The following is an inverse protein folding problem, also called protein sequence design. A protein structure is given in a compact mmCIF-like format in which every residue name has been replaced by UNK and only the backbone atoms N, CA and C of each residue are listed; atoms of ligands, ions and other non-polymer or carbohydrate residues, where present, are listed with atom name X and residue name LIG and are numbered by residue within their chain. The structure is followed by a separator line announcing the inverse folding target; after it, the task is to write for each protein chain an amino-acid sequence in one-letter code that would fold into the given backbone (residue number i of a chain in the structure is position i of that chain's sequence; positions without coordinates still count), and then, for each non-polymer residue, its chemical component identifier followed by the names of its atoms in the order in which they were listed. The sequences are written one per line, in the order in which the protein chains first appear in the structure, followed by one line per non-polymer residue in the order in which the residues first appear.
data_IF_021400587057
#
_entry.id   IF_021400587057
#
_cell.length_a   1.000
_cell.length_b   1.000
_cell.length_c   1.000
_cell.angle_alpha   90.00
_cell.angle_beta   90.00
_cell.angle_gamma   90.00
#
_symmetry.space_group_name_H-M   'P 1'
#
loop_
_entity.id
_entity.type
_entity.pdbx_description
1 polymer ?
#
# COMPACT_ATOMS: atom_id res chain seq x y z
N UNK A 1 -49.22 41.38 -11.38
CA UNK A 1 -48.71 41.73 -10.19
C UNK A 1 -47.23 41.86 -9.79
N UNK A 2 -46.50 42.51 -10.55
CA UNK A 2 -44.77 41.91 -10.77
C UNK A 2 -44.66 42.88 -9.46
N UNK A 3 -43.80 42.32 -8.50
CA UNK A 3 -42.42 43.68 -7.71
C UNK A 3 -41.02 42.95 -7.28
N UNK A 4 -40.06 43.45 -8.30
CA UNK A 4 -39.19 42.96 -8.68
C UNK A 4 -38.15 44.66 -6.91
N UNK A 5 -37.48 43.89 -6.33
CA UNK A 5 -36.79 44.03 -5.29
C UNK A 5 -35.40 42.68 -5.20
N UNK A 6 -34.27 43.29 -5.18
CA UNK A 6 -33.10 44.59 -5.48
C UNK A 6 -31.61 43.40 -5.69
N UNK A 7 -30.82 43.84 -6.53
CA UNK A 7 -29.76 43.45 -6.10
C UNK A 7 -28.68 43.94 -5.15
N UNK A 8 -28.21 43.21 -4.59
CA UNK A 8 -27.39 43.42 -3.75
C UNK A 8 -25.71 42.31 -4.06
N UNK A 9 -25.68 42.30 -4.84
CA UNK A 9 -23.87 42.10 -5.29
C UNK A 9 -23.19 43.20 -4.79
N UNK A 10 -22.28 42.92 -3.26
CA UNK A 10 -21.40 43.24 -2.80
C UNK A 10 -21.41 42.69 -1.37
N UNK A 11 -20.07 42.54 -1.12
CA UNK A 11 -19.69 42.35 0.48
C UNK A 11 -19.32 41.03 1.34
N UNK A 12 -19.47 39.99 0.53
CA UNK A 12 -18.48 38.69 1.38
C UNK A 12 -16.53 38.89 0.49
N UNK A 13 -16.51 39.64 1.80
CA UNK A 13 -14.24 40.12 1.92
C UNK A 13 -14.08 38.31 1.89
N UNK A 14 -12.96 38.78 0.89
CA UNK A 14 -11.85 37.81 0.77
C UNK A 14 -11.43 37.51 2.05
N UNK A 15 -11.35 36.07 2.21
CA UNK A 15 -10.37 35.45 3.22
C UNK A 15 -9.03 35.80 2.65
N UNK A 16 -8.59 36.79 2.67
CA UNK A 16 -6.54 36.74 2.56
C UNK A 16 -6.08 36.49 3.44
N UNK A 17 -5.08 35.19 3.24
CA UNK A 17 -4.36 34.45 3.96
C UNK A 17 -3.52 35.63 3.97
N UNK A 18 -3.11 36.19 5.20
CA UNK A 18 -1.62 37.08 5.35
C UNK A 18 -0.64 36.59 5.79
N UNK A 19 0.01 35.91 5.44
CA UNK A 19 1.46 34.81 6.16
C UNK A 19 2.10 34.80 5.06
N UNK A 20 3.24 36.13 5.16
CA UNK A 20 4.22 36.70 4.64
C UNK A 20 5.31 35.42 4.99
N UNK A 21 5.85 34.46 4.27
CA UNK A 21 6.93 33.57 4.83
C UNK A 21 8.31 35.06 4.34
N UNK A 22 8.59 36.11 5.16
CA UNK A 22 9.74 36.51 5.17
C UNK A 22 10.24 36.16 6.24
N UNK A 23 11.38 35.57 6.46
CA UNK A 23 12.82 35.98 7.57
C UNK A 23 13.07 35.22 8.92
N UNK A 24 12.03 33.89 8.58
CA UNK A 24 12.55 32.86 9.48
C UNK A 24 13.53 31.73 9.16
N UNK A 25 14.40 31.93 9.98
CA UNK A 25 15.29 30.37 9.55
C UNK A 25 14.64 29.18 9.33
N UNK A 26 14.58 28.43 8.73
CA UNK A 26 13.87 26.89 8.47
C UNK A 26 14.46 26.10 9.22
N UNK A 27 15.01 26.25 10.76
CA UNK A 27 15.38 25.33 11.67
C UNK A 27 15.46 25.96 13.08
N UNK A 28 13.80 25.46 13.36
CA UNK A 28 13.47 25.24 14.88
C UNK A 28 12.79 24.36 15.13
N UNK A 29 13.41 23.02 15.66
CA UNK A 29 12.58 21.91 16.09
C UNK A 29 11.34 21.76 16.83
N UNK A 30 10.63 20.79 15.49
CA UNK A 30 9.29 21.04 15.84
C UNK A 30 9.52 19.90 16.66
N UNK A 31 9.29 19.53 18.23
CA UNK A 31 9.68 18.21 18.75
C UNK A 31 7.94 17.71 19.30
N UNK A 32 7.87 16.41 19.22
CA UNK A 32 6.78 15.85 19.80
C UNK A 32 6.96 14.90 20.61
N UNK A 33 6.41 15.07 22.21
CA UNK A 33 6.21 14.80 23.18
C UNK A 33 5.99 12.76 22.97
N UNK A 34 7.52 12.12 23.72
CA UNK A 34 7.08 10.79 23.86
C UNK A 34 7.42 10.39 25.25
N UNK A 35 6.40 9.28 25.70
CA UNK A 35 6.87 8.40 26.93
C UNK A 35 7.52 7.36 26.74
N UNK A 36 8.91 7.54 27.24
CA UNK A 36 10.02 6.20 26.85
C UNK A 36 9.98 6.18 28.33
N UNK A 37 9.65 4.79 28.63
CA UNK A 37 9.95 3.65 30.37
C UNK A 37 9.04 4.87 31.46
N UNK A 38 8.14 5.60 31.18
CA UNK A 38 7.19 6.28 32.06
C UNK A 38 7.77 8.27 32.21
N UNK A 39 8.69 8.52 31.41
CA UNK A 39 9.35 9.66 31.24
C UNK A 39 9.00 10.23 30.22
N UNK A 40 8.75 11.37 30.09
CA UNK A 40 8.36 12.19 29.12
C UNK A 40 9.83 12.69 28.55
N UNK A 41 10.00 12.39 27.42
CA UNK A 41 11.40 13.04 26.15
C UNK A 41 10.76 13.31 24.97
N UNK A 42 11.47 14.76 25.23
CA UNK A 42 10.94 15.69 23.70
C UNK A 42 12.30 14.69 22.82
N UNK A 43 11.65 14.65 21.51
CA UNK A 43 12.18 13.71 19.96
C UNK A 43 12.12 14.70 19.10
N UNK A 44 12.64 15.47 18.48
CA UNK A 44 12.51 16.15 16.72
C UNK A 44 12.16 15.25 16.21
N UNK A 45 11.29 16.00 14.89
CA UNK A 45 11.53 15.32 14.38
C UNK A 45 12.47 14.15 13.00
N UNK A 46 13.47 15.33 13.02
CA UNK A 46 14.95 14.82 12.53
C UNK A 46 15.37 13.17 13.46
N UNK A 47 15.19 13.53 14.69
CA UNK A 47 15.75 12.29 15.09
C UNK A 47 14.93 11.27 15.31
N UNK A 48 13.18 11.35 15.24
CA UNK A 48 12.43 10.33 14.74
C UNK A 48 12.00 9.84 13.54
N UNK A 49 13.05 10.82 12.35
CA UNK A 49 12.86 10.03 11.24
C UNK A 49 14.34 8.95 11.22
N UNK A 50 15.25 9.34 11.58
CA UNK A 50 16.45 8.81 11.80
C UNK A 50 16.43 7.02 12.51
N UNK A 51 15.46 7.60 13.82
CA UNK A 51 14.94 6.59 14.44
C UNK A 51 14.07 5.41 13.92
N UNK A 52 13.48 5.82 12.79
CA UNK A 52 12.64 4.97 11.78
C UNK A 52 13.98 4.31 10.99
N UNK A 53 14.08 5.56 10.42
CA UNK A 53 15.28 4.36 8.90
C UNK A 53 15.96 3.52 9.61
N UNK A 54 16.97 3.75 11.13
CA UNK A 54 17.59 2.58 11.42
C UNK A 54 16.95 1.15 12.32
N UNK A 55 15.85 1.38 12.02
CA UNK A 55 15.35 0.25 12.68
C UNK A 55 14.22 -0.24 12.29
N UNK A 56 13.45 0.37 11.27
CA UNK A 56 12.37 -0.14 10.67
C UNK A 56 12.34 -1.69 9.90
N UNK A 57 13.32 -1.69 9.03
CA UNK A 57 13.89 -2.81 8.30
C UNK A 57 14.64 -3.83 9.14
N UNK A 58 15.45 -3.18 10.60
CA UNK A 58 15.81 -4.47 11.39
C UNK A 58 14.83 -5.07 12.20
N UNK A 59 13.70 -4.49 12.22
CA UNK A 59 12.26 -5.34 13.11
C UNK A 59 11.47 -6.12 12.26
N UNK A 60 11.09 -5.17 10.59
CA UNK A 60 10.12 -5.83 9.94
C UNK A 60 10.56 -6.78 8.86
N UNK A 61 12.16 -7.32 8.77
CA UNK A 61 12.12 -8.08 7.70
C UNK A 61 12.69 -9.58 8.18
N UNK A 62 12.08 -10.26 7.19
CA UNK A 62 12.26 -11.83 7.98
C UNK A 62 13.60 -12.22 6.59
N UNK A 63 14.89 -12.73 6.82
CA UNK A 63 15.32 -12.93 6.16
C UNK A 63 15.13 -14.16 4.84
N UNK A 64 15.18 -14.32 3.78
CA UNK A 64 15.34 -15.25 2.87
C UNK A 64 15.71 -16.48 3.49
N UNK A 65 16.95 -16.26 4.05
CA UNK A 65 17.65 -18.14 4.88
C UNK A 65 17.32 -17.55 6.65
N UNK A 66 18.05 -18.52 6.87
CA UNK A 66 17.49 -18.88 8.65
C UNK A 66 19.04 -17.61 9.16
N UNK A 67 18.56 -17.01 10.13
CA UNK A 67 19.42 -15.91 10.92
C UNK A 67 19.31 -16.11 12.23
N UNK A 68 20.54 -16.66 13.06
CA UNK A 68 20.78 -16.63 14.48
C UNK A 68 20.27 -15.88 15.24
N UNK A 69 20.13 -14.65 14.57
CA UNK A 69 19.02 -13.58 15.69
C UNK A 69 17.68 -13.18 15.69
N UNK A 70 16.66 -14.22 14.87
CA UNK A 70 15.38 -14.83 14.68
C UNK A 70 14.88 -14.92 16.07
N UNK A 71 14.05 -14.12 16.48
CA UNK A 71 13.47 -14.03 17.95
C UNK A 71 12.77 -16.13 17.81
N UNK A 72 12.34 -15.99 16.72
CA UNK A 72 11.04 -17.12 17.14
C UNK A 72 11.22 -17.73 15.29
N UNK A 73 12.30 -18.95 15.25
CA UNK A 73 12.15 -19.37 14.02
C UNK A 73 11.30 -20.47 13.65
N UNK A 74 10.67 -20.64 14.69
CA UNK A 74 9.49 -21.88 14.65
C UNK A 74 8.15 -21.34 14.19
N UNK A 75 8.16 -20.14 14.14
CA UNK A 75 6.56 -18.96 14.13
C UNK A 75 6.85 -18.80 12.83
N UNK A 76 7.87 -18.68 12.08
CA UNK A 76 8.25 -18.48 10.76
C UNK A 76 7.49 -18.64 10.03
N UNK A 77 6.59 -18.77 8.83
CA UNK A 77 5.48 -19.55 7.71
C UNK A 77 6.10 -19.62 6.43
N UNK A 78 6.62 -18.04 6.16
CA UNK A 78 7.02 -17.91 5.01
C UNK A 78 8.53 -16.77 5.21
N UNK A 79 9.53 -16.98 4.26
CA UNK A 79 10.86 -16.10 4.54
C UNK A 79 10.75 -15.08 3.38
N UNK A 80 12.15 -14.14 3.60
CA UNK A 80 12.51 -13.20 2.55
C UNK A 80 10.37 -12.32 2.66
N UNK A 81 10.05 -12.46 3.65
CA UNK A 81 8.92 -11.06 3.59
C UNK A 81 8.99 -10.10 4.57
N UNK A 82 8.56 -8.63 4.69
CA UNK A 82 7.97 -8.21 5.59
C UNK A 82 6.92 -8.48 6.36
N UNK A 83 7.23 -8.47 7.73
CA UNK A 83 6.14 -8.69 8.83
C UNK A 83 4.87 -7.83 8.69
N UNK A 84 3.84 -7.91 8.80
CA UNK A 84 3.06 -7.06 9.09
C UNK A 84 2.86 -6.59 10.13
N UNK A 85 3.12 -6.83 11.21
CA UNK A 85 2.94 -6.40 12.65
C UNK A 85 4.30 -6.65 13.16
N UNK A 86 4.56 -5.38 14.30
CA UNK A 86 5.51 -6.00 15.45
C UNK A 86 5.39 -5.42 16.82
N UNK A 87 5.20 -6.71 17.75
CA UNK A 87 4.82 -5.88 19.28
C UNK A 87 3.40 -6.21 19.24
N UNK A 88 2.59 -7.57 17.72
CA UNK A 88 1.77 -8.42 18.36
C UNK A 88 1.54 -8.80 19.62
N UNK A 89 0.09 -8.98 20.47
CA UNK A 89 -0.70 -9.49 21.49
C UNK A 89 -0.33 -11.04 20.84
N UNK A 90 -0.40 -11.72 19.77
CA UNK A 90 0.02 -12.86 19.42
C UNK A 90 1.11 -12.93 18.40
N UNK A 91 2.17 -13.82 19.11
CA UNK A 91 3.50 -13.45 18.28
C UNK A 91 3.36 -14.23 16.85
N UNK A 92 2.55 -14.78 16.62
CA UNK A 92 2.36 -15.65 15.42
C UNK A 92 2.05 -14.66 13.99
N UNK A 93 1.03 -13.59 14.87
CA UNK A 93 0.65 -12.83 13.32
C UNK A 93 1.25 -12.14 13.24
N UNK A 94 2.84 -11.75 13.61
CA UNK A 94 4.14 -11.18 13.05
C UNK A 94 4.33 -12.18 11.85
N UNK A 95 4.20 -12.45 11.81
CA UNK A 95 4.94 -13.55 10.86
C UNK A 95 4.18 -14.06 9.56
N UNK A 96 2.78 -13.10 9.73
CA UNK A 96 1.76 -13.63 8.68
C UNK A 96 2.44 -12.84 7.46
N UNK A 97 2.78 -13.40 6.39
CA UNK A 97 2.40 -12.61 5.21
C UNK A 97 0.76 -12.62 4.53
N UNK A 98 1.09 -10.95 4.45
CA UNK A 98 -0.12 -9.90 4.51
C UNK A 98 0.54 -8.82 3.17
N UNK A 99 -1.12 -8.46 2.29
CA UNK A 99 -0.49 -7.31 1.17
C UNK A 99 -0.68 -6.16 1.79
N UNK A 100 -0.35 -6.05 2.94
CA UNK A 100 0.11 -4.47 3.48
C UNK A 100 1.50 -3.92 3.45
N UNK A 101 2.32 -4.05 3.34
CA UNK A 101 4.11 -3.89 3.47
C UNK A 101 4.22 -3.05 2.22
N UNK A 102 3.72 -3.65 1.01
CA UNK A 102 3.78 -2.43 -0.25
C UNK A 102 3.27 -1.02 -0.22
N UNK A 103 2.10 -0.80 0.96
CA UNK A 103 2.19 0.77 0.85
C UNK A 103 3.35 1.24 1.74
N UNK A 104 4.22 0.70 2.57
CA UNK A 104 4.97 1.17 2.86
C UNK A 104 6.46 1.37 1.92
N UNK A 105 6.62 0.45 1.15
CA UNK A 105 7.62 0.64 0.12
C UNK A 105 6.73 1.46 -1.69
N UNK A 106 5.41 2.03 -1.28
CA UNK A 106 5.35 2.73 -2.34
C UNK A 106 5.80 4.42 -0.96
N UNK A 107 5.14 4.34 -0.24
CA UNK A 107 5.59 5.82 0.48
C UNK A 107 6.48 6.25 1.06
N UNK A 108 7.39 5.37 1.49
CA UNK A 108 8.71 5.65 1.91
C UNK A 108 9.52 4.14 1.70
N UNK A 109 10.03 4.30 0.28
CA UNK A 109 10.65 3.59 -0.41
C UNK A 109 12.59 3.02 0.40
N UNK A 110 13.03 4.44 1.07
CA UNK A 110 14.08 4.65 1.95
C UNK A 110 14.67 3.83 2.58
N UNK A 111 13.04 3.21 3.53
CA UNK A 111 12.98 2.47 4.92
C UNK A 111 13.51 0.72 4.76
N UNK A 112 13.89 0.44 3.14
CA UNK A 112 14.26 -0.60 2.85
C UNK A 112 15.54 -0.92 1.91
N UNK A 113 16.05 -2.22 2.12
CA UNK A 113 16.78 -2.28 1.19
C UNK A 113 16.40 -3.07 -0.14
N UNK A 114 16.60 -2.22 -1.48
CA UNK A 114 16.07 -2.68 -2.73
C UNK A 114 16.13 -4.39 -3.13
N UNK A 115 17.15 -5.32 -2.60
CA UNK A 115 17.05 -6.49 -2.82
C UNK A 115 15.81 -7.18 -2.41
N UNK A 116 15.57 -7.09 -0.71
CA UNK A 116 14.61 -7.64 0.42
C UNK A 116 13.25 -6.95 -0.45
N UNK A 117 12.76 -5.59 -0.80
CA UNK A 117 12.14 -5.06 -1.17
C UNK A 117 11.21 -6.44 -2.50
N UNK A 118 12.02 -6.05 -3.45
CA UNK A 118 11.88 -7.14 -4.70
C UNK A 118 11.94 -8.58 -4.22
N UNK A 119 12.34 -9.42 -3.08
CA UNK A 119 12.32 -10.67 -2.56
C UNK A 119 10.62 -10.39 -2.05
N UNK A 120 10.27 -9.91 -1.57
CA UNK A 120 9.23 -9.51 -0.83
C UNK A 120 7.96 -9.34 -1.38
N UNK A 121 8.22 -8.96 -2.57
CA UNK A 121 7.39 -7.91 -3.29
C UNK A 121 7.31 -9.69 -4.52
N UNK A 122 8.19 -10.23 -4.76
CA UNK A 122 7.89 -11.80 -5.05
C UNK A 122 7.42 -12.79 -4.46
N UNK A 123 7.54 -13.08 -2.99
CA UNK A 123 6.44 -13.61 -2.25
C UNK A 123 5.20 -12.92 -2.21
N UNK A 124 4.94 -11.63 -2.41
CA UNK A 124 3.32 -11.43 -2.43
C UNK A 124 3.04 -11.98 -3.70
N UNK A 125 3.76 -11.48 -5.21
CA UNK A 125 3.15 -11.40 -6.01
C UNK A 125 2.68 -13.69 -6.69
N UNK A 126 3.86 -13.80 -5.98
CA UNK A 126 3.52 -15.63 -5.65
C UNK A 126 2.64 -16.25 -4.98
N UNK A 127 2.14 -15.70 -3.39
CA UNK A 127 1.30 -16.38 -2.90
C UNK A 127 -0.25 -15.56 -2.29
N UNK A 128 0.34 -13.88 -2.63
CA UNK A 128 -1.06 -13.29 -2.42
C UNK A 128 -2.44 -12.77 -3.82
N UNK A 129 -1.42 -12.39 -4.84
CA UNK A 129 -2.40 -12.22 -6.03
C UNK A 129 -3.58 -13.00 -6.47
N UNK A 130 -4.01 -12.52 -6.73
CA UNK A 130 -5.37 -13.04 -7.23
C UNK A 130 -5.58 -13.16 -8.69
N UNK A 131 -6.93 -13.30 -8.98
CA UNK A 131 -7.46 -12.47 -10.48
C UNK A 131 -7.72 -11.47 -10.55
N UNK A 132 -8.28 -11.00 -9.34
CA UNK A 132 -8.66 -9.27 -9.64
C UNK A 132 -8.03 -8.53 -7.94
N UNK A 133 -8.20 -8.92 -6.89
CA UNK A 133 -7.79 -8.76 -6.06
C UNK A 133 -6.41 -9.42 -5.02
N UNK A 134 -5.77 -8.48 -3.92
CA UNK A 134 -4.82 -9.27 -3.60
C UNK A 134 -5.45 -10.34 -1.98
N UNK A 135 -5.13 -11.20 -1.74
CA UNK A 135 -5.45 -12.15 -0.44
C UNK A 135 -5.28 -11.52 0.91
N UNK A 136 -6.08 -11.30 1.36
CA UNK A 136 -5.05 -10.76 2.82
C UNK A 136 -4.35 -11.35 4.10
N UNK A 137 -4.50 -12.24 3.35
CA UNK A 137 -3.53 -13.35 4.20
C UNK A 137 -3.18 -14.31 3.40
N UNK A 138 -2.25 -14.84 3.49
CA UNK A 138 -1.42 -16.02 2.49
C UNK A 138 -2.21 -17.80 2.83
N UNK A 139 -2.47 -18.46 1.78
CA UNK A 139 -3.24 -19.73 2.03
C UNK A 139 -2.71 -20.48 2.96
N UNK A 140 -1.15 -20.73 3.26
CA UNK A 140 -0.90 -21.43 3.95
C UNK A 140 -1.00 -21.19 5.42
N UNK A 141 -1.24 -20.08 5.95
CA UNK A 141 -1.24 -19.66 7.16
C UNK A 141 -2.99 -20.39 7.82
N UNK A 142 -2.76 -20.95 9.06
CA UNK A 142 -3.93 -21.44 9.39
C UNK A 142 -5.17 -21.16 10.02
N UNK A 143 -5.10 -19.80 9.90
CA UNK A 143 -6.35 -18.82 9.73
C UNK A 143 -7.12 -17.93 8.70
N UNK A 144 -6.37 -19.11 7.30
CA UNK A 144 -6.72 -18.42 6.22
C UNK A 144 -8.18 -18.95 5.71
N UNK A 145 -9.03 -17.98 5.40
CA UNK A 145 -10.47 -18.33 5.07
C UNK A 145 -11.05 -17.20 4.04
N UNK A 146 -10.36 -17.65 3.05
CA UNK A 146 -10.93 -17.36 1.60
C UNK A 146 -12.26 -16.57 1.31
N UNK A 147 -13.24 -17.65 1.50
CA UNK A 147 -14.45 -16.84 1.32
C UNK A 147 -15.12 -16.23 2.63
N UNK A 148 -15.81 -14.89 2.72
CA UNK A 148 -16.51 -13.86 3.10
C UNK A 148 -18.09 -14.22 2.86
N UNK A 149 -19.11 -14.39 3.99
CA UNK A 149 -20.23 -14.00 4.39
C UNK A 149 -20.87 -13.62 5.27
N UNK A 150 -21.52 -11.99 4.95
CA UNK A 150 -21.55 -11.44 5.99
C UNK A 150 -22.65 -12.04 7.18
N UNK A 151 -23.17 -12.86 6.83
CA UNK A 151 -24.51 -13.96 7.42
C UNK A 151 -23.76 -14.86 8.13
N UNK A 152 -22.29 -15.26 7.87
CA UNK A 152 -22.01 -16.14 8.92
C UNK A 152 -21.79 -16.59 9.86
N UNK A 153 -21.68 -17.34 11.17
CA UNK A 153 -21.15 -16.94 12.36
C UNK A 153 -19.68 -16.58 13.00
N UNK A 154 -18.88 -16.34 11.84
CA UNK A 154 -17.65 -15.80 11.93
C UNK A 154 -17.85 -14.40 12.79
N UNK A 155 -19.01 -14.20 12.92
CA UNK A 155 -19.09 -12.05 12.94
C UNK A 155 -18.08 -11.59 12.50
N UNK A 156 -17.97 -11.71 10.60
CA UNK A 156 -17.15 -11.23 10.21
C UNK A 156 -15.82 -11.46 9.89
N UNK A 157 -15.07 -12.00 10.94
CA UNK A 157 -13.57 -12.57 11.35
C UNK A 157 -12.85 -12.97 9.64
N UNK A 158 -13.49 -13.59 8.65
CA UNK A 158 -13.13 -13.66 7.68
C UNK A 158 -12.64 -12.88 6.78
N UNK A 159 -13.57 -11.42 6.73
CA UNK A 159 -13.48 -10.14 6.17
C UNK A 159 -11.95 -9.73 5.94
N UNK A 160 -11.11 -10.00 6.63
CA UNK A 160 -9.64 -9.92 6.41
C UNK A 160 -8.65 -10.77 6.68
N UNK A 161 -9.19 -11.93 6.38
CA UNK A 161 -8.10 -12.87 7.35
C UNK A 161 -8.20 -14.46 6.01
N UNK A 162 -8.45 -13.77 4.32
CA UNK A 162 -8.32 -14.39 3.45
C UNK A 162 -9.01 -13.73 1.62
N UNK A 163 -9.89 -12.92 2.16
CA UNK A 163 -10.89 -12.75 0.57
C UNK A 163 -9.88 -11.86 0.13
N UNK A 164 -10.00 -11.73 -1.34
CA UNK A 164 -9.10 -10.80 -2.55
C UNK A 164 -9.67 -9.59 -2.21
N UNK A 165 -9.11 -8.27 -1.69
CA UNK A 165 -8.97 -7.36 -1.64
C UNK A 165 -8.55 -6.19 -2.77
N UNK A 166 -9.19 -5.54 -3.38
CA UNK A 166 -8.82 -4.93 -4.83
C UNK A 166 -7.84 -3.65 -4.70
N UNK A 167 -8.35 -2.92 -4.00
CA UNK A 167 -6.81 -1.68 -3.40
C UNK A 167 -5.86 -2.15 -3.17
N UNK A 168 -5.13 -3.20 -2.62
CA UNK A 168 -4.02 -3.48 -2.00
C UNK A 168 -3.06 -3.49 -3.50
N UNK A 169 -4.08 -4.35 -4.55
CA UNK A 169 -3.13 -5.03 -5.96
C UNK A 169 -2.30 -3.22 -6.15
N UNK A 170 -3.19 -2.20 -6.25
CA UNK A 170 -2.72 -0.97 -6.59
C UNK A 170 -1.30 -0.43 -5.87
N UNK A 171 -1.21 -0.53 -4.50
CA UNK A 171 -0.24 -0.90 -3.74
C UNK A 171 1.25 -1.57 -4.44
N UNK A 172 0.60 -2.96 -4.34
CA UNK A 172 1.86 -4.22 -5.17
C UNK A 172 2.18 -3.69 -5.97
N UNK A 173 1.38 -3.05 -7.42
CA UNK A 173 2.06 -3.17 -8.51
C UNK A 173 3.11 -1.50 -8.65
N UNK A 174 2.49 -0.50 -7.87
CA UNK A 174 3.54 0.35 -7.49
C UNK A 174 4.64 0.71 -7.18
N UNK A 175 5.09 -0.70 -5.88
CA UNK A 175 6.01 -0.78 -5.53
C UNK A 175 6.53 -1.58 -6.13
N UNK A 176 6.49 -2.45 -7.40
CA UNK A 176 6.75 -3.23 -8.24
C UNK A 176 7.43 -2.50 -9.68
N UNK A 177 7.01 -1.56 -9.91
CA UNK A 177 7.43 -0.59 -10.57
C UNK A 177 8.17 0.28 -10.00
N UNK A 178 8.15 0.77 -8.54
CA UNK A 178 9.44 1.80 -7.88
C UNK A 178 10.32 0.89 -8.10
N UNK A 179 10.36 -0.31 -7.38
CA UNK A 179 11.87 -0.99 -7.60
C UNK A 179 12.29 -1.03 -8.74
N UNK A 180 11.60 -1.92 -9.50
CA UNK A 180 11.82 -2.17 -11.26
C UNK A 180 12.64 -0.86 -11.56
N UNK A 181 12.57 0.71 -11.34
CA UNK A 181 12.59 1.60 -12.23
C UNK A 181 13.75 1.94 -11.07
N UNK A 182 14.08 1.45 -9.61
CA UNK A 182 15.28 2.35 -8.82
C UNK A 182 16.73 1.01 -9.43
N UNK A 183 16.18 -0.16 -10.00
CA UNK A 183 17.61 -0.66 -10.80
C UNK A 183 17.96 -1.02 -11.71
N UNK A 184 19.19 0.12 -11.55
CA UNK A 184 19.21 0.70 -13.21
C UNK A 184 20.13 -0.65 -13.94
N UNK A 185 20.65 -1.94 -12.90
CA UNK A 185 21.85 -2.40 -13.36
C UNK A 185 20.61 -3.41 -13.68
N UNK A 186 19.24 -3.82 -13.71
CA UNK A 186 18.83 -5.25 -14.59
C UNK A 186 17.81 -4.18 -15.02
N UNK A 187 17.59 -3.22 -16.63
CA UNK A 187 16.77 -2.71 -17.62
C UNK A 187 15.32 -3.81 -17.69
N UNK A 188 15.91 -4.92 -17.85
CA UNK A 188 14.86 -6.03 -18.32
C UNK A 188 13.68 -6.24 -17.04
N UNK A 189 14.18 -5.74 -16.06
CA UNK A 189 13.37 -6.20 -14.78
C UNK A 189 12.17 -4.73 -14.97
N UNK A 190 12.55 -3.81 -15.03
CA UNK A 190 11.49 -2.54 -15.80
C UNK A 190 10.38 -2.77 -16.60
N UNK A 191 10.36 -3.86 -17.46
CA UNK A 191 9.91 -3.95 -19.05
C UNK A 191 9.32 -5.43 -18.44
N UNK A 192 9.86 -6.22 -17.60
CA UNK A 192 9.09 -7.56 -17.55
C UNK A 192 7.77 -7.57 -16.57
N UNK A 193 8.33 -5.90 -15.95
CA UNK A 193 7.31 -5.53 -14.53
C UNK A 193 6.36 -5.08 -15.17
N UNK A 194 6.67 -3.88 -16.21
CA UNK A 194 5.72 -3.37 -16.91
C UNK A 194 4.24 -4.57 -17.84
N UNK A 195 4.77 -5.20 -18.43
CA UNK A 195 4.22 -6.53 -18.80
C UNK A 195 3.13 -6.89 -17.61
N UNK A 196 3.93 -7.22 -16.63
CA UNK A 196 2.88 -7.77 -15.46
C UNK A 196 1.86 -7.11 -15.02
N UNK A 197 1.93 -5.39 -14.87
CA UNK A 197 1.36 -4.63 -14.72
C UNK A 197 -0.17 -4.83 -16.03
N UNK A 198 0.27 -4.12 -17.08
CA UNK A 198 -0.23 -4.18 -17.56
C UNK A 198 -1.10 -5.56 -18.12
N UNK A 199 -0.61 -6.73 -17.63
CA UNK A 199 -1.14 -7.62 -17.70
C UNK A 199 -2.63 -7.92 -16.86
N UNK A 200 -2.13 -7.18 -15.24
CA UNK A 200 -3.04 -7.21 -13.94
C UNK A 200 -4.06 -5.92 -14.34
N UNK A 201 -3.82 -4.85 -15.21
CA UNK A 201 -4.86 -3.85 -15.46
C UNK A 201 -5.85 -4.60 -16.32
N UNK A 202 -5.69 -5.39 -17.39
CA UNK A 202 -6.07 -5.33 -18.47
C UNK A 202 -7.48 -6.30 -17.49
N UNK A 203 -6.81 -6.96 -16.92
CA UNK A 203 -8.04 -8.09 -16.35
C UNK A 203 -9.26 -6.92 -15.36
N UNK A 204 -8.80 -5.86 -14.82
CA UNK A 204 -9.21 -5.11 -14.37
C UNK A 204 -10.68 -4.62 -15.02
N UNK A 205 -9.63 -4.01 -16.53
CA UNK A 205 -10.70 -3.49 -17.54
C UNK A 205 -11.69 -4.22 -18.15
N UNK A 206 -11.24 -5.83 -18.53
CA UNK A 206 -12.58 -6.49 -18.04
C UNK A 206 -13.80 -6.65 -17.50
N UNK A 207 -13.31 -6.67 -15.65
CA UNK A 207 -14.05 -6.38 -14.43
C UNK A 207 -14.75 -5.26 -15.00
N UNK A 208 -14.63 -4.32 -15.12
CA UNK A 208 -15.17 -2.54 -15.32
C UNK A 208 -16.09 -2.52 -16.04
N UNK A 209 -15.73 -3.43 -17.50
CA UNK A 209 -17.11 -3.29 -18.80
C UNK A 209 -18.02 -4.45 -18.14
N UNK A 210 -17.32 -5.32 -17.42
CA UNK A 210 -18.53 -6.57 -17.33
C UNK A 210 -19.50 -6.36 -15.88
N UNK A 211 -19.05 -5.62 -15.02
CA UNK A 211 -19.62 -4.93 -13.89
C UNK A 211 -20.84 -3.89 -14.44
N UNK A 212 -22.34 -4.18 -14.03
CA UNK A 212 -23.32 -3.67 -13.76
C UNK A 212 -22.76 -1.55 -13.63
N UNK A 213 -22.41 -1.79 -12.88
CA UNK A 213 -21.68 -0.42 -11.98
C UNK A 213 -20.71 0.26 -12.86
N UNK A 214 -19.85 -0.31 -13.63
CA UNK A 214 -18.81 0.23 -15.02
C UNK A 214 -17.83 0.53 -13.63
N UNK A 215 -17.53 -0.71 -12.25
CA UNK A 215 -16.53 -0.13 -11.69
C UNK A 215 -15.92 -1.61 -11.11
N UNK A 216 -14.96 -1.61 -10.93
CA UNK A 216 -14.32 -2.36 -9.73
C UNK A 216 -15.48 -2.99 -8.75
N UNK A 217 -14.77 -4.40 -7.41
CA UNK A 217 -15.72 -4.03 -6.19
C UNK A 217 -14.77 -3.66 -5.53
N UNK A 218 -14.82 -3.89 -4.31
CA UNK A 218 -14.26 -3.60 -2.93
C UNK A 218 -13.13 -4.95 -2.95
N UNK A 219 -14.10 -6.39 -2.91
CA UNK A 219 -12.98 -7.31 -2.46
C UNK A 219 -14.00 -8.53 -3.85
N UNK A 220 -13.21 -9.78 -3.99
CA UNK A 220 -13.72 -10.50 -4.27
C UNK A 220 -13.38 -11.67 -2.70
N UNK A 221 -14.68 -13.34 -3.47
CA UNK A 221 -13.97 -14.36 -2.63
C UNK A 221 -12.85 -14.67 -2.87
N UNK A 222 -12.39 -16.23 -2.66
CA UNK A 222 -11.06 -16.79 -3.15
C UNK A 222 -11.21 -17.21 -4.86
N UNK A 223 -9.92 -16.79 -5.06
CA UNK A 223 -9.78 -16.99 -6.59
C UNK A 223 -10.76 -16.20 -7.61
N UNK A 224 -10.83 -15.01 -7.00
CA UNK A 224 -11.43 -14.15 -7.89
C UNK A 224 -13.26 -14.58 -7.97
N UNK A 225 -13.71 -15.19 -7.28
CA UNK A 225 -14.95 -15.82 -6.79
C UNK A 225 -15.79 -14.48 -6.31
N UNK A 226 -17.22 -14.09 -6.89
CA UNK A 226 -18.08 -13.23 -6.65
C UNK A 226 -18.17 -13.26 -5.55
N UNK A 227 -18.35 -12.42 -4.36
CA UNK A 227 -18.96 -12.11 -2.76
C UNK A 227 -20.12 -11.33 -3.25
N UNK A 228 -21.22 -11.29 -2.38
CA UNK A 228 -22.30 -11.32 -2.43
C UNK A 228 -22.53 -10.06 -1.57
N UNK A 229 -21.88 -10.20 -0.77
CA UNK A 229 -21.49 -8.73 0.54
C UNK A 229 -20.27 -7.54 -0.04
N UNK A 230 -19.54 -8.09 -0.84
CA UNK A 230 -18.98 -6.92 -1.50
C UNK A 230 -19.74 -5.65 -2.14
N UNK A 231 -19.47 -4.50 -1.79
CA UNK A 231 -19.88 -3.02 -2.02
C UNK A 231 -19.40 -3.32 -3.98
N UNK A 232 -20.08 -3.41 -4.96
CA UNK A 232 -19.97 -3.60 -6.51
C UNK A 232 -18.88 -2.42 -7.49
N UNK A 233 -18.82 -1.18 -6.59
CA UNK A 233 -18.58 -0.18 -6.67
C UNK A 233 -17.45 0.49 -5.67
N UNK A 234 -16.34 0.46 -5.54
CA UNK A 234 -15.77 0.42 -4.65
C UNK A 234 -14.17 1.82 -4.90
N UNK A 235 -14.51 3.31 -4.25
CA UNK A 235 -13.65 4.02 -4.46
C UNK A 235 -12.22 4.28 -4.35
N UNK A 236 -11.69 3.20 -3.36
CA UNK A 236 -10.06 3.11 -3.37
C UNK A 236 -9.90 1.98 -4.37
N UNK A 237 -10.64 1.18 -4.67
CA UNK A 237 -10.29 -0.16 -5.72
C UNK A 237 -9.76 0.84 -7.45
N UNK A 238 -10.88 1.82 -7.23
CA UNK A 238 -10.80 2.40 -8.85
C UNK A 238 -9.64 3.60 -8.43
N UNK A 239 -9.91 4.26 -7.17
CA UNK A 239 -8.22 4.73 -7.09
C UNK A 239 -7.12 4.79 -7.19
N UNK A 240 -6.59 3.83 -6.23
CA UNK A 240 -5.41 2.58 -6.85
C UNK A 240 -5.30 2.49 -8.01
N UNK A 241 -5.62 1.71 -8.53
CA UNK A 241 -5.52 1.34 -10.33
C UNK A 241 -5.36 2.69 -11.14
N UNK A 242 -6.07 3.71 -11.03
CA UNK A 242 -5.56 5.40 -11.47
C UNK A 242 -4.37 5.45 -11.26
N UNK A 243 -3.58 5.35 -10.16
CA UNK A 243 -2.59 5.99 -9.74
C UNK A 243 -1.42 4.59 -10.15
N UNK A 244 -1.60 3.66 -10.31
CA UNK A 244 -0.91 2.65 -11.31
C UNK A 244 -0.82 3.20 -12.88
N UNK A 245 -1.66 3.59 -13.42
CA UNK A 245 -1.72 4.61 -14.77
C UNK A 245 -1.37 5.57 -15.18
N UNK A 246 -1.25 6.14 -13.70
CA UNK A 246 -0.26 7.72 -13.57
C UNK A 246 1.18 7.39 -13.21
N UNK A 247 1.46 6.30 -12.97
CA UNK A 247 3.06 6.40 -12.62
C UNK A 247 3.62 5.32 -14.05
N UNK A 248 2.85 4.49 -14.79
CA UNK A 248 3.10 4.39 -15.58
C UNK A 248 3.43 5.16 -17.19
N UNK A 249 2.47 6.42 -17.02
CA UNK A 249 2.50 7.47 -18.09
C UNK A 249 3.66 7.92 -17.46
N UNK A 250 4.08 8.51 -16.60
CA UNK A 250 5.18 9.11 -16.28
C UNK A 250 6.33 8.23 -16.53
N UNK A 251 6.35 7.01 -16.25
CA UNK A 251 7.76 6.22 -16.19
C UNK A 251 7.76 6.33 -17.79
N UNK A 252 7.12 6.03 -18.94
CA UNK A 252 6.78 5.94 -20.20
C UNK A 252 7.61 7.79 -21.10
N UNK A 253 6.92 8.53 -20.22
CA UNK A 253 7.22 10.09 -20.77
C UNK A 253 9.29 9.89 -20.22
N UNK A 254 9.34 9.56 -19.10
CA UNK A 254 10.78 9.62 -18.83
C UNK A 254 11.82 9.07 -19.73
N UNK A 255 11.10 7.55 -20.42
CA UNK A 255 11.89 7.30 -21.40
C UNK A 255 11.91 7.90 -23.08
N UNK A 256 10.78 8.67 -23.25
CA UNK A 256 11.03 9.58 -24.52
C UNK A 256 11.60 10.44 -24.15
N UNK A 257 11.71 11.42 -23.16
CA UNK A 257 13.14 12.31 -23.54
C UNK A 257 14.48 11.77 -23.09
N UNK A 258 14.75 10.14 -23.01
CA UNK A 258 16.27 9.75 -23.23
C UNK A 258 16.59 9.52 -24.29
N UNK A 259 15.67 8.87 -25.21
CA UNK A 259 16.13 8.50 -26.81
C UNK A 259 16.66 9.64 -27.79
N UNK A 260 16.21 11.27 -27.40
CA UNK A 260 16.14 12.29 -27.96
C UNK A 260 17.53 12.71 -27.45
N UNK A 261 18.64 12.32 -27.82
CA UNK A 261 20.05 12.79 -27.78
C UNK A 261 20.96 12.18 -29.05
#
# INVERSE_FOLDING_TARGET
MVKSLGSDYESRKHISWPYVFTGVPVCSVLTDWWCVAGKRVGVSYAEWDRLIQNNFEKYFWISATPDPKEMAPNLINKRGIYKDVVGASHMYTEYQLRPNFPIALVVAPELVEPEHAWIALGQAQKHLLGPLGMKTLDPSDMQYRGSYYNSDDTNGFNYHNGPEWVWPVGYFLRAKLRFAALDRSNPERLSETVLLVKRVLARHNVQIHLSEWKSLPELTNENGMFCPDSCGAQAWSMGCMLEVLYMLENLSSSFSSRRSF
#
